data_IF_954945016267
#
_entry.id   IF_954945016267
#
_cell.length_a   1.000
_cell.length_b   1.000
_cell.length_c   1.000
_cell.angle_alpha   90.00
_cell.angle_beta   90.00
_cell.angle_gamma   90.00
#
_symmetry.space_group_name_H-M   'P 1'
#
loop_
_entity.id
_entity.type
_entity.pdbx_description
1 polymer ?
#
# COMPACT_ATOMS: atom_id res chain seq x y z
N UNK A 1 6.76 23.14 10.94
CA UNK A 1 7.31 21.88 10.35
C UNK A 1 8.73 21.34 10.30
N UNK A 2 8.90 19.86 11.44
CA UNK A 2 9.68 19.57 11.67
C UNK A 2 10.81 18.97 9.90
N UNK A 3 12.33 19.38 10.52
CA UNK A 3 13.20 19.09 9.25
C UNK A 3 13.06 17.88 8.70
N UNK A 4 12.54 16.74 9.22
CA UNK A 4 11.93 15.12 8.55
C UNK A 4 11.23 15.41 7.58
N UNK A 5 10.06 15.76 8.01
CA UNK A 5 8.64 16.25 7.72
C UNK A 5 9.08 16.92 6.05
N UNK A 6 9.46 17.97 6.13
CA UNK A 6 10.14 18.69 4.96
C UNK A 6 10.71 17.79 4.04
N UNK A 7 11.50 17.27 4.22
CA UNK A 7 12.79 16.47 3.35
C UNK A 7 11.90 14.70 3.28
N UNK A 8 11.01 14.47 3.69
CA UNK A 8 10.19 13.23 3.56
C UNK A 8 11.03 12.44 2.21
N UNK A 9 10.64 13.10 1.00
CA UNK A 9 10.79 12.75 -0.28
C UNK A 9 12.17 12.20 -0.51
N UNK A 10 13.07 13.27 -0.51
CA UNK A 10 14.70 13.32 -0.53
C UNK A 10 15.12 11.94 0.62
N UNK A 11 14.63 12.23 1.97
CA UNK A 11 14.94 10.59 2.58
C UNK A 11 14.66 9.47 1.61
N UNK A 12 13.13 9.25 1.60
CA UNK A 12 12.49 8.42 0.50
C UNK A 12 13.69 7.48 -0.69
N UNK A 13 14.25 8.69 -1.11
CA UNK A 13 14.81 8.73 -2.48
C UNK A 13 16.46 8.31 -1.82
N UNK A 14 16.68 8.46 -1.11
CA UNK A 14 17.85 8.38 -0.78
C UNK A 14 18.27 7.12 0.05
N UNK A 15 17.31 6.65 1.03
CA UNK A 15 17.18 5.01 1.61
C UNK A 15 17.12 4.27 0.07
N UNK A 16 16.15 4.77 -0.65
CA UNK A 16 16.07 3.88 -2.20
C UNK A 16 17.27 3.42 -2.88
N UNK A 17 17.83 4.33 -3.11
CA UNK A 17 19.47 4.54 -3.57
C UNK A 17 19.84 4.00 -2.81
N UNK A 18 20.68 3.98 -1.62
CA UNK A 18 21.33 3.05 -0.75
C UNK A 18 20.65 1.37 -0.60
N UNK A 19 19.76 1.67 -0.36
CA UNK A 19 19.19 -0.28 -1.05
C UNK A 19 19.45 -0.93 -1.96
N UNK A 20 18.98 -0.24 -2.90
CA UNK A 20 19.32 -0.96 -4.28
C UNK A 20 20.72 -1.27 -4.61
N UNK A 21 21.25 -0.35 -4.62
CA UNK A 21 22.89 -0.12 -4.11
C UNK A 21 23.67 -1.26 -3.43
N UNK A 22 23.48 -1.40 -1.69
CA UNK A 22 23.49 -2.12 -1.34
C UNK A 22 23.12 -3.58 -1.71
N UNK A 23 22.07 -4.09 -2.52
CA UNK A 23 21.75 -5.14 -2.90
C UNK A 23 22.56 -5.84 -4.06
N UNK A 24 23.23 -4.76 -4.88
CA UNK A 24 23.85 -4.82 -6.22
C UNK A 24 25.25 -4.81 -5.48
N UNK A 25 25.95 -4.21 -4.89
CA UNK A 25 27.32 -4.47 -4.45
C UNK A 25 27.51 -5.28 -3.31
N UNK A 26 26.92 -5.71 -2.39
CA UNK A 26 26.83 -6.46 -1.41
C UNK A 26 26.04 -7.58 -1.72
N UNK A 27 25.73 -8.81 -2.96
CA UNK A 27 24.84 -9.67 -3.03
C UNK A 27 24.74 -10.59 -2.01
N UNK A 28 25.85 -10.88 -1.17
CA UNK A 28 25.32 -11.79 0.03
C UNK A 28 24.29 -11.17 1.25
N UNK A 29 24.00 -9.96 0.96
CA UNK A 29 22.40 -9.85 1.90
C UNK A 29 21.77 -10.55 1.15
N UNK A 30 21.01 -9.98 0.20
CA UNK A 30 20.21 -10.37 -0.62
C UNK A 30 20.10 -12.71 -0.29
N UNK A 31 20.87 -12.74 -0.48
CA UNK A 31 21.32 -14.23 -0.63
C UNK A 31 21.11 -14.64 1.15
N UNK A 32 21.79 -14.07 2.06
CA UNK A 32 21.09 -14.29 3.30
C UNK A 32 19.47 -14.47 3.87
N UNK A 33 19.21 -13.39 2.67
CA UNK A 33 17.26 -13.19 3.02
C UNK A 33 16.69 -14.19 2.54
N UNK A 34 16.97 -14.29 1.02
CA UNK A 34 16.20 -15.47 0.44
C UNK A 34 16.51 -17.00 1.22
N UNK A 35 17.23 -17.48 1.68
CA UNK A 35 17.36 -18.37 2.65
C UNK A 35 16.24 -18.25 3.72
N UNK A 36 15.97 -17.17 4.08
CA UNK A 36 14.74 -16.93 5.22
C UNK A 36 13.10 -16.87 3.99
N UNK A 37 13.38 -17.20 3.40
CA UNK A 37 11.96 -17.08 2.05
C UNK A 37 11.74 -18.83 1.94
N UNK A 38 10.25 -18.76 2.16
CA UNK A 38 9.25 -19.47 2.26
C UNK A 38 8.19 -19.40 0.81
N UNK A 39 7.78 -20.36 0.07
CA UNK A 39 6.77 -20.36 -1.02
C UNK A 39 6.75 -18.94 -1.79
N UNK A 40 8.15 -18.49 -2.20
CA UNK A 40 8.20 -17.31 -3.07
C UNK A 40 8.41 -15.90 -1.58
N UNK A 41 8.06 -15.87 -0.27
CA UNK A 41 7.60 -14.77 0.50
C UNK A 41 8.95 -14.56 1.57
N UNK A 42 9.22 -13.82 1.35
CA UNK A 42 10.50 -13.68 2.68
C UNK A 42 9.94 -13.45 4.09
N UNK A 43 10.09 -14.55 4.97
CA UNK A 43 9.94 -14.50 6.09
C UNK A 43 10.00 -12.78 7.04
N UNK A 44 11.52 -12.69 6.96
CA UNK A 44 12.16 -11.55 7.50
C UNK A 44 10.78 -10.23 6.82
N UNK A 45 10.33 -9.66 5.76
CA UNK A 45 9.89 -8.68 5.51
C UNK A 45 8.62 -8.41 5.56
N UNK A 46 7.73 -10.08 5.49
CA UNK A 46 6.86 -10.15 6.29
C UNK A 46 6.38 -9.91 7.50
N UNK A 47 7.37 -10.10 8.59
CA UNK A 47 7.45 -9.68 10.07
C UNK A 47 8.03 -8.50 10.13
N UNK A 48 8.72 -8.11 8.98
CA UNK A 48 9.29 -6.30 9.54
C UNK A 48 8.09 -4.99 8.43
N UNK A 49 7.29 -6.00 8.11
CA UNK A 49 5.84 -5.13 7.29
C UNK A 49 4.89 -5.92 8.96
N UNK A 50 4.51 -6.91 9.38
CA UNK A 50 4.21 -6.99 10.38
C UNK A 50 4.38 -6.13 11.40
N UNK A 51 5.80 -6.15 12.29
CA UNK A 51 6.07 -4.83 12.94
C UNK A 51 5.71 -3.30 12.56
N UNK A 52 5.14 -2.76 11.23
CA UNK A 52 5.23 -1.59 10.99
C UNK A 52 3.78 -1.51 10.81
N UNK A 53 3.17 -2.59 10.40
CA UNK A 53 1.73 -2.39 9.97
C UNK A 53 0.72 -2.33 11.72
N UNK A 54 1.24 -3.33 12.44
CA UNK A 54 1.03 -3.34 14.19
C UNK A 54 0.37 -2.35 15.11
N UNK A 55 2.01 -1.24 14.77
CA UNK A 55 1.74 -0.03 16.00
C UNK A 55 0.81 0.80 15.09
N UNK A 56 0.26 0.71 13.95
CA UNK A 56 -1.22 1.87 13.21
C UNK A 56 -2.27 1.09 13.62
N UNK A 57 -2.11 -0.15 13.95
CA UNK A 57 -3.66 -0.82 13.72
C UNK A 57 -4.05 -0.46 15.40
N UNK A 58 -3.10 0.09 16.21
CA UNK A 58 -3.60 -0.46 17.58
C UNK A 58 -4.12 1.54 17.76
N UNK A 59 -3.22 2.29 16.88
CA UNK A 59 -3.62 3.72 17.46
C UNK A 59 -5.16 4.23 16.69
N UNK A 60 -5.37 3.31 16.60
CA UNK A 60 -7.16 2.78 15.53
C UNK A 60 -7.98 3.30 16.82
N UNK A 61 -8.24 4.51 17.09
CA UNK A 61 -9.52 5.13 18.16
C UNK A 61 -10.73 4.83 17.35
N UNK A 62 -11.21 3.56 17.88
CA UNK A 62 -12.48 3.57 17.42
C UNK A 62 -13.72 4.16 17.96
N UNK A 63 -13.69 5.11 18.92
CA UNK A 63 -14.40 5.97 20.12
C UNK A 63 -14.81 7.09 18.88
N UNK A 64 -13.44 7.35 17.63
CA UNK A 64 -13.95 8.59 16.95
C UNK A 64 -14.74 8.24 15.94
N UNK A 65 -14.68 6.83 15.09
CA UNK A 65 -15.41 6.28 14.05
C UNK A 65 -16.94 6.62 14.97
N UNK A 66 -17.48 6.77 15.83
CA UNK A 66 -18.94 6.88 17.03
C UNK A 66 -18.94 8.63 16.48
N UNK A 67 -17.95 9.40 16.76
CA UNK A 67 -18.63 11.01 16.79
C UNK A 67 -18.82 11.40 15.38
N UNK A 68 -18.06 10.79 14.18
CA UNK A 68 -17.91 11.15 12.94
C UNK A 68 -19.26 10.73 12.43
N UNK A 69 -19.96 9.44 13.03
CA UNK A 69 -20.85 8.83 12.46
C UNK A 69 -22.14 10.19 12.66
N UNK A 70 -21.71 11.34 13.14
CA UNK A 70 -22.65 12.29 12.82
C UNK A 70 -22.88 13.42 11.57
N UNK A 71 -21.58 13.05 10.77
CA UNK A 71 -21.79 14.25 9.70
C UNK A 71 -21.12 12.73 8.69
N UNK A 72 -21.72 12.26 7.96
CA UNK A 72 -20.97 11.34 7.05
C UNK A 72 -20.34 11.26 5.65
N UNK A 73 -21.01 12.41 5.08
CA UNK A 73 -20.81 12.90 3.96
C UNK A 73 -19.26 12.79 3.31
N UNK A 74 -18.41 13.65 4.13
CA UNK A 74 -17.12 13.62 3.53
C UNK A 74 -16.58 12.45 3.30
N UNK A 75 -16.53 12.08 4.65
CA UNK A 75 -15.97 10.83 4.95
C UNK A 75 -16.45 9.03 3.70
N UNK A 76 -18.10 9.04 3.30
CA UNK A 76 -18.38 8.42 2.43
C UNK A 76 -17.92 8.70 0.95
N UNK A 77 -17.95 10.23 0.59
CA UNK A 77 -17.15 10.51 -0.82
C UNK A 77 -15.66 9.90 -0.99
N UNK A 78 -15.14 10.18 0.29
CA UNK A 78 -13.43 10.17 -0.02
C UNK A 78 -13.67 8.01 0.21
N UNK A 79 -13.98 7.59 1.20
CA UNK A 79 -14.11 6.17 0.80
C UNK A 79 -14.70 5.51 -0.71
N UNK A 80 -16.16 5.73 -1.48
CA UNK A 80 -16.31 5.63 -2.32
C UNK A 80 -14.95 5.91 -3.19
N UNK A 81 -14.74 6.83 -3.15
CA UNK A 81 -13.24 8.07 -4.55
C UNK A 81 -12.56 7.18 -4.38
N UNK A 82 -11.62 6.95 -3.05
CA UNK A 82 -10.09 6.81 -3.16
C UNK A 82 -10.04 5.22 -2.59
N UNK A 83 -10.85 4.91 -2.09
CA UNK A 83 -10.88 2.87 -2.03
C UNK A 83 -11.53 2.33 -2.85
N UNK A 84 -12.46 2.36 -3.57
CA UNK A 84 -13.20 2.22 -4.66
C UNK A 84 -12.33 2.66 -6.21
N UNK A 85 -12.95 3.63 -6.62
CA UNK A 85 -12.70 4.43 -7.82
C UNK A 85 -11.31 4.01 -8.19
N UNK A 86 -10.43 4.79 -7.13
CA UNK A 86 -9.31 5.10 -7.66
C UNK A 86 -8.57 3.60 -7.78
N UNK A 87 -8.74 2.70 -6.87
CA UNK A 87 -7.86 1.16 -7.06
C UNK A 87 -8.07 0.09 -8.08
N UNK A 88 -9.20 0.69 -8.68
CA UNK A 88 -9.76 0.07 -9.82
C UNK A 88 -9.39 0.30 -11.34
N UNK A 89 -9.54 1.57 -11.35
CA UNK A 89 -9.07 2.78 -12.00
C UNK A 89 -7.59 2.24 -12.87
N UNK A 90 -6.68 2.91 -11.43
CA UNK A 90 -5.34 2.52 -11.90
C UNK A 90 -5.00 1.21 -12.11
N UNK A 91 -5.44 0.28 -11.54
CA UNK A 91 -4.96 -1.51 -11.43
C UNK A 91 -5.81 -1.48 -13.06
N UNK A 92 -6.89 -0.77 -13.48
CA UNK A 92 -7.43 -1.07 -15.01
C UNK A 92 -6.64 -0.69 -16.14
N UNK A 93 -6.29 0.15 -15.80
CA UNK A 93 -5.15 1.46 -16.26
C UNK A 93 -3.65 0.42 -17.33
N UNK A 94 -3.30 0.40 -16.00
CA UNK A 94 -2.40 -0.43 -15.93
C UNK A 94 -2.17 -1.66 -16.38
N UNK A 95 -3.05 -2.19 -15.95
CA UNK A 95 -2.84 -4.19 -16.16
C UNK A 95 -3.33 -4.01 -18.31
N UNK A 96 -4.41 -3.25 -18.50
CA UNK A 96 -4.93 -2.77 -19.95
C UNK A 96 -3.49 -2.30 -20.25
N UNK A 97 -2.73 -1.22 -19.90
CA UNK A 97 -1.37 -0.90 -20.90
C UNK A 97 -0.76 -2.18 -21.01
N UNK A 98 -0.65 -3.27 -19.64
CA UNK A 98 0.41 -4.53 -20.32
C UNK A 98 -0.16 -5.31 -20.93
N UNK A 99 -1.46 -5.30 -21.15
CA UNK A 99 -1.92 -6.18 -22.32
C UNK A 99 -1.55 -5.74 -23.89
N UNK A 100 -1.89 -4.39 -23.74
CA UNK A 100 -1.38 -3.76 -25.20
C UNK A 100 -0.01 -3.72 -25.56
N UNK A 101 0.55 -3.86 -24.63
CA UNK A 101 2.33 -4.63 -24.76
C UNK A 101 2.52 -5.43 -25.01
N UNK A 102 1.79 -6.39 -24.85
CA UNK A 102 1.92 -7.81 -24.75
C UNK A 102 2.89 -8.50 -24.19
N UNK A 103 2.73 -8.41 -22.66
CA UNK A 103 3.30 -8.47 -21.82
C UNK A 103 3.02 -9.87 -21.47
N UNK A 104 3.70 -10.48 -20.56
CA UNK A 104 3.49 -11.77 -19.83
C UNK A 104 2.20 -11.66 -18.36
N UNK A 105 1.51 -12.43 -18.29
CA UNK A 105 0.48 -12.14 -16.82
C UNK A 105 1.38 -12.15 -15.36
N UNK A 106 2.20 -13.16 -15.50
CA UNK A 106 3.48 -12.43 -14.56
C UNK A 106 3.94 -11.44 -14.14
N UNK A 107 3.87 -10.71 -15.59
CA UNK A 107 4.58 -8.91 -14.83
C UNK A 107 2.65 -8.02 -15.03
N UNK A 108 2.32 -7.92 -15.94
CA UNK A 108 1.18 -7.66 -15.83
C UNK A 108 0.21 -7.17 -14.44
N UNK A 109 0.50 -8.56 -14.01
CA UNK A 109 -1.06 -8.99 -12.83
C UNK A 109 -0.14 -8.02 -11.23
N UNK A 110 1.10 -8.52 -10.95
CA UNK A 110 1.51 -7.77 -10.30
C UNK A 110 1.80 -5.73 -10.40
N UNK A 111 2.42 -5.75 -11.83
CA UNK A 111 2.04 -4.58 -12.14
C UNK A 111 0.88 -3.50 -11.69
N UNK A 112 -0.20 -4.24 -12.13
CA UNK A 112 -1.20 -3.53 -12.04
C UNK A 112 -1.41 -3.59 -10.42
N UNK A 113 -0.99 -4.68 -9.89
CA UNK A 113 -1.38 -4.38 -8.32
C UNK A 113 -0.84 -2.97 -7.71
N UNK A 114 0.71 -2.94 -7.82
CA UNK A 114 1.84 -2.05 -7.63
C UNK A 114 1.41 -0.90 -7.75
N UNK A 115 0.52 -0.39 -8.94
CA UNK A 115 -0.28 0.82 -9.67
C UNK A 115 -1.46 1.02 -8.34
N UNK A 116 -2.18 -0.17 -8.37
CA UNK A 116 -3.33 0.36 -7.16
C UNK A 116 -3.12 0.54 -5.92
N UNK A 117 -2.07 -0.03 -5.26
CA UNK A 117 -1.79 0.08 -3.55
C UNK A 117 -1.08 1.37 -3.41
N UNK A 118 -1.89 1.65 -2.38
CA UNK A 118 -1.22 2.83 -1.30
C UNK A 118 0.12 2.27 0.19
N UNK A 119 0.55 3.60 -0.12
CA UNK A 119 1.39 3.35 1.78
C UNK A 119 0.82 3.93 3.07
N UNK A 120 0.06 3.13 3.59
CA UNK A 120 -1.07 3.84 4.66
C UNK A 120 0.05 3.83 5.70
N UNK A 121 1.43 3.47 5.80
CA UNK A 121 1.81 3.35 7.52
C UNK A 121 2.63 4.99 7.08
N UNK A 122 2.61 5.64 5.51
CA UNK A 122 2.80 7.08 5.75
C UNK A 122 1.56 7.78 5.64
N UNK A 123 0.41 7.60 5.36
CA UNK A 123 -0.70 8.52 5.24
C UNK A 123 -1.09 8.45 6.34
N UNK A 124 -1.44 7.54 7.32
CA UNK A 124 -1.67 7.76 9.12
C UNK A 124 -0.93 8.63 9.37
N UNK A 125 0.63 8.03 9.70
CA UNK A 125 1.32 9.07 10.23
C UNK A 125 1.46 10.59 9.86
N UNK A 126 1.40 10.86 8.85
CA UNK A 126 0.93 12.44 8.24
C UNK A 126 -0.51 12.83 8.44
N UNK A 127 -1.83 12.07 8.39
CA UNK A 127 -2.95 12.56 8.89
C UNK A 127 -2.86 12.63 10.63
N UNK A 128 -1.96 11.96 11.28
CA UNK A 128 -2.06 11.96 12.94
C UNK A 128 -1.25 13.39 13.06
N UNK A 129 0.05 13.48 12.37
CA UNK A 129 1.14 14.70 12.30
C UNK A 129 -0.05 16.00 12.31
N UNK A 130 -0.87 16.10 11.16
CA UNK A 130 -1.28 17.27 10.99
C UNK A 130 -2.59 17.58 11.53
N UNK A 131 -3.26 16.43 11.54
CA UNK A 131 -4.78 16.72 11.70
C UNK A 131 -4.99 16.60 12.91
N UNK A 132 -4.09 15.87 14.11
CA UNK A 132 -4.26 14.72 14.93
C UNK A 132 -5.38 13.81 14.92
N UNK A 133 -5.10 12.45 16.25
CA UNK A 133 -5.85 11.16 16.44
C UNK A 133 -7.35 11.21 16.20
N UNK A 134 -7.88 12.45 16.54
CA UNK A 134 -9.19 12.86 16.31
C UNK A 134 -9.93 13.07 15.23
N UNK A 135 -9.03 13.70 14.05
CA UNK A 135 -9.49 13.49 12.88
C UNK A 135 -10.17 12.79 12.03
N UNK A 136 -11.30 13.73 11.35
CA UNK A 136 -11.93 12.68 10.45
C UNK A 136 -10.51 12.19 9.46
N UNK A 137 -9.78 12.81 8.99
CA UNK A 137 -8.47 12.53 8.19
C UNK A 137 -7.60 11.20 8.73
N UNK A 138 -7.63 11.55 9.99
CA UNK A 138 -6.50 10.19 10.47
C UNK A 138 -7.57 8.71 10.49
N UNK A 139 -8.99 9.19 10.93
CA UNK A 139 -10.26 7.79 10.72
C UNK A 139 -10.07 7.50 9.51
N UNK A 140 -10.30 8.60 7.98
CA UNK A 140 -10.83 7.43 7.03
C UNK A 140 -9.47 7.10 6.17
N UNK A 141 -8.35 7.18 7.34
CA UNK A 141 -6.67 6.78 6.30
C UNK A 141 -6.91 5.41 7.42
N UNK A 142 -7.27 5.16 8.31
CA UNK A 142 -6.74 3.85 9.12
C UNK A 142 -8.11 3.19 8.95
N UNK A 143 -9.15 3.58 8.34
CA UNK A 143 -10.19 2.73 8.44
C UNK A 143 -10.06 2.36 6.97
N UNK A 144 -9.80 3.04 5.98
CA UNK A 144 -9.58 2.68 4.94
C UNK A 144 -8.68 1.53 4.40
N UNK A 145 -7.59 0.91 5.11
CA UNK A 145 -6.78 0.28 5.36
C UNK A 145 -7.35 -1.41 5.49
N UNK A 146 -8.33 -0.74 6.53
CA UNK A 146 -9.28 -2.31 6.21
C UNK A 146 -10.14 -2.61 5.24
N UNK A 147 -10.45 -1.18 4.20
CA UNK A 147 -11.31 -1.66 2.59
C UNK A 147 -10.46 -1.76 1.35
N UNK A 148 -8.99 -1.34 1.57
CA UNK A 148 -8.04 -1.89 0.65
C UNK A 148 -8.02 -3.12 0.21
N UNK A 149 -7.62 -3.95 1.81
CA UNK A 149 -7.08 -5.31 1.75
C UNK A 149 -8.46 -6.26 1.11
N UNK A 150 -9.65 -6.46 1.37
CA UNK A 150 -10.61 -6.97 0.33
C UNK A 150 -10.83 -6.32 -0.85
N UNK A 151 -10.37 -5.51 -1.52
CA UNK A 151 -10.60 -4.23 -2.46
C UNK A 151 -9.56 -4.95 -3.61
N UNK A 152 -7.83 -5.24 -2.59
CA UNK A 152 -6.22 -6.04 -3.10
C UNK A 152 -6.74 -7.69 -3.15
N UNK A 153 -7.43 -7.93 -2.68
CA UNK A 153 -8.51 -9.36 -2.94
C UNK A 153 -8.81 -9.85 -3.61
N UNK A 154 -10.01 -8.94 -4.02
CA UNK A 154 -10.53 -8.91 -5.43
C UNK A 154 -10.19 -8.80 -6.33
N UNK A 155 -8.80 -8.01 -6.50
CA UNK A 155 -8.41 -7.61 -7.42
C UNK A 155 -7.35 -8.92 -8.36
N UNK A 156 -6.55 -9.30 -6.75
CA UNK A 156 -6.15 -10.58 -7.20
C UNK A 156 -7.18 -11.26 -7.78
N UNK A 157 -7.95 -11.79 -7.47
CA UNK A 157 -9.06 -12.73 -7.61
C UNK A 157 -9.81 -12.73 -9.32
N UNK A 158 -9.56 -11.23 -9.82
CA UNK A 158 -10.60 -10.95 -10.98
C UNK A 158 -8.45 -11.11 -11.61
N UNK A 159 -7.46 -10.79 -11.34
CA UNK A 159 -6.25 -11.19 -11.91
C UNK A 159 -5.93 -12.15 -12.32
N UNK A 160 -6.31 -13.55 -11.13
CA UNK A 160 -5.99 -14.29 -11.86
C UNK A 160 -7.37 -15.07 -12.90
N UNK A 161 -8.15 -15.09 -12.42
CA UNK A 161 -9.21 -15.16 -13.60
C UNK A 161 -8.92 -14.97 -14.85
N UNK A 162 -8.59 -13.88 -15.30
CA UNK A 162 -7.76 -13.26 -16.42
C UNK A 162 -6.78 -14.12 -16.95
N UNK A 163 -6.09 -15.29 -16.25
CA UNK A 163 -4.54 -15.66 -16.77
C UNK A 163 -4.82 -16.04 -18.28
N UNK A 164 -5.62 -16.47 -18.62
CA UNK A 164 -5.92 -17.12 -19.72
C UNK A 164 -5.98 -16.27 -21.34
N UNK A 165 -6.55 -14.54 -20.53
CA UNK A 165 -6.51 -14.02 -22.19
C UNK A 165 -5.10 -13.03 -22.56
N UNK A 166 -4.18 -13.49 -21.46
CA UNK A 166 -2.65 -12.83 -21.67
C UNK A 166 -1.65 -14.22 -22.31
N UNK A 167 -0.83 -13.92 -23.15
CA UNK A 167 0.10 -14.79 -24.12
C UNK A 167 0.78 -15.45 -22.84
#
# INVERSE_FOLDING_TARGET
>A
MKFFQKYLSVWVILCMIIGVSIGHFFPMIPNILNKFEYAGISILMALLIWIMIYPMMIKVDFKSVKYISKNPKGLFVTWIVNWLIKPFTMYGIAYVACYLLKLPHNIAAPAGMIGASNFFELAVAVAIALFGTTSEAALATTVGVLTEVPVMLMLVRIANKTKGRFL
#
